data_IF_907055230368
#
_entry.id   IF_907055230368
#
_cell.length_a   1.000
_cell.length_b   1.000
_cell.length_c   1.000
_cell.angle_alpha   90.00
_cell.angle_beta   90.00
_cell.angle_gamma   90.00
#
_symmetry.space_group_name_H-M   'P 1'
#
loop_
_entity.id
_entity.type
_entity.pdbx_description
1 polymer ?
#
# COMPACT_ATOMS: atom_id res chain seq x y z
N UNK A 1 32.99 2.70 -68.92
CA UNK A 1 32.99 1.72 -69.11
C UNK A 1 32.10 0.50 -68.34
N UNK A 2 30.97 0.52 -68.69
CA UNK A 2 30.17 -1.07 -68.68
C UNK A 2 30.06 -1.72 -67.68
N UNK A 3 28.88 -1.12 -67.23
CA UNK A 3 27.77 -2.33 -67.65
C UNK A 3 27.39 -3.52 -67.20
N UNK A 4 25.98 -3.85 -66.51
CA UNK A 4 24.83 -4.67 -66.39
C UNK A 4 25.82 -5.77 -65.68
N UNK A 5 24.71 -6.79 -65.02
CA UNK A 5 23.47 -7.07 -64.74
C UNK A 5 22.60 -7.14 -63.78
N UNK A 6 21.15 -6.87 -64.36
CA UNK A 6 19.93 -7.58 -63.28
C UNK A 6 20.06 -9.11 -63.52
N UNK A 7 19.68 -9.84 -61.93
CA UNK A 7 18.82 -10.85 -62.35
C UNK A 7 17.75 -10.50 -61.01
N UNK A 8 16.86 -11.21 -61.63
CA UNK A 8 15.16 -11.09 -60.67
C UNK A 8 15.47 -12.46 -61.47
N UNK A 9 14.81 -13.67 -60.11
CA UNK A 9 14.55 -14.52 -59.81
C UNK A 9 13.26 -14.78 -58.92
N UNK A 10 11.68 -14.69 -59.10
CA UNK A 10 10.81 -15.25 -59.84
C UNK A 10 10.78 -15.95 -58.14
N UNK A 11 9.26 -15.95 -57.72
CA UNK A 11 8.12 -16.33 -57.43
C UNK A 11 7.89 -17.90 -57.01
N UNK A 12 8.15 -18.49 -56.39
CA UNK A 12 7.56 -19.84 -56.54
C UNK A 12 6.75 -20.20 -55.97
N UNK A 13 5.46 -20.34 -55.99
CA UNK A 13 4.25 -20.78 -55.15
C UNK A 13 4.40 -22.11 -54.17
N UNK A 14 3.40 -22.48 -53.60
CA UNK A 14 2.79 -24.24 -53.55
C UNK A 14 3.78 -24.64 -52.14
N UNK A 15 2.54 -25.15 -51.18
CA UNK A 15 1.45 -25.89 -51.33
C UNK A 15 0.69 -25.73 -50.07
N UNK A 16 -0.63 -26.29 -50.43
CA UNK A 16 -1.98 -26.19 -49.14
C UNK A 16 -1.83 -27.99 -49.01
N UNK A 17 -1.94 -28.37 -47.38
CA UNK A 17 -1.73 -29.28 -47.12
C UNK A 17 -2.49 -29.40 -45.69
N UNK A 18 -3.79 -29.34 -45.93
CA UNK A 18 -4.59 -30.31 -44.78
C UNK A 18 -4.42 -30.24 -42.94
N UNK A 19 -5.38 -29.47 -42.30
CA UNK A 19 -6.28 -30.44 -41.81
C UNK A 19 -6.19 -31.85 -41.45
N UNK A 20 -6.15 -31.93 -39.66
CA UNK A 20 -6.71 -32.52 -39.57
C UNK A 20 -7.29 -32.33 -37.61
N UNK A 21 -8.57 -32.74 -37.83
CA UNK A 21 -9.07 -32.28 -36.23
C UNK A 21 -8.89 -33.55 -35.38
N UNK A 22 -8.90 -33.63 -34.35
CA UNK A 22 -9.13 -34.19 -33.16
C UNK A 22 -9.89 -33.54 -31.95
N UNK A 23 -11.19 -33.54 -32.33
CA UNK A 23 -11.92 -33.73 -31.16
C UNK A 23 -11.79 -35.21 -30.45
N UNK A 24 -11.94 -34.85 -28.73
CA UNK A 24 -12.21 -35.40 -28.16
C UNK A 24 -13.11 -34.54 -27.20
N UNK A 25 -14.62 -34.52 -27.14
CA UNK A 25 -15.37 -34.89 -26.51
C UNK A 25 -14.85 -35.37 -25.37
N UNK A 26 -15.46 -35.60 -24.22
CA UNK A 26 -15.64 -36.34 -23.00
C UNK A 26 -16.26 -35.50 -22.37
N UNK A 27 -17.85 -35.60 -22.01
CA UNK A 27 -18.75 -35.55 -21.43
C UNK A 27 -19.13 -36.50 -20.27
N UNK A 28 -19.06 -36.14 -19.13
CA UNK A 28 -19.57 -37.08 -17.82
C UNK A 28 -20.37 -36.33 -16.97
N UNK A 29 -21.97 -36.02 -17.54
CA UNK A 29 -22.51 -36.04 -16.61
C UNK A 29 -22.77 -37.26 -15.64
N UNK A 30 -23.01 -36.62 -14.53
CA UNK A 30 -23.63 -37.08 -13.47
C UNK A 30 -24.71 -36.49 -12.46
N UNK A 31 -25.68 -36.47 -12.91
CA UNK A 31 -26.80 -36.37 -12.16
C UNK A 31 -27.12 -37.29 -11.38
N UNK A 32 -27.58 -36.75 -10.02
CA UNK A 32 -28.33 -37.85 -9.20
C UNK A 32 -28.71 -36.48 -8.12
N UNK A 33 -29.83 -36.58 -7.89
CA UNK A 33 -31.63 -37.11 -7.37
C UNK A 33 -31.51 -36.64 -6.04
N UNK A 34 -32.44 -35.89 -6.34
CA UNK A 34 -33.08 -35.53 -5.43
C UNK A 34 -34.24 -36.83 -4.52
N UNK A 35 -34.00 -36.43 -2.82
CA UNK A 35 -35.08 -36.79 -1.86
C UNK A 35 -35.13 -35.76 -0.77
N UNK A 36 -35.76 -34.98 -0.49
CA UNK A 36 -37.17 -34.83 0.24
C UNK A 36 -36.88 -35.81 1.27
N UNK A 37 -37.76 -34.90 2.48
CA UNK A 37 -38.43 -35.38 3.51
C UNK A 37 -37.80 -34.85 5.07
N UNK A 38 -38.43 -33.55 5.62
CA UNK A 38 -38.57 -33.51 6.72
C UNK A 38 -38.40 -32.00 7.59
N UNK A 39 -39.05 -31.70 7.39
CA UNK A 39 -39.48 -30.40 8.46
C UNK A 39 -41.11 -31.11 9.81
N UNK A 40 -41.20 -30.70 10.68
CA UNK A 40 -40.15 -29.65 11.83
C UNK A 40 -40.28 -29.89 13.12
N UNK A 41 -39.65 -29.48 14.30
CA UNK A 41 -40.47 -29.14 15.77
C UNK A 41 -39.54 -27.70 16.55
N UNK A 42 -40.71 -27.25 16.51
CA UNK A 42 -40.78 -25.61 17.74
C UNK A 42 -40.65 -26.50 19.13
N UNK A 43 -39.14 -26.08 19.91
CA UNK A 43 -39.62 -25.51 21.26
C UNK A 43 -39.03 -24.56 21.43
N UNK A 44 -39.21 -23.81 21.82
CA UNK A 44 -39.67 -22.62 23.01
C UNK A 44 -38.87 -23.15 24.48
N UNK A 45 -38.33 -21.87 24.76
CA UNK A 45 -38.57 -20.91 26.34
C UNK A 45 -37.30 -20.90 27.04
N UNK A 46 -36.72 -20.39 27.54
CA UNK A 46 -37.35 -19.45 28.97
C UNK A 46 -35.69 -18.72 28.70
N UNK A 47 -36.12 -17.15 29.06
CA UNK A 47 -35.37 -15.49 30.04
C UNK A 47 -35.48 -16.44 30.97
N UNK A 48 -33.64 -16.00 31.49
CA UNK A 48 -33.81 -15.21 33.03
C UNK A 48 -33.00 -14.74 33.24
N UNK A 49 -33.57 -13.23 33.02
CA UNK A 49 -32.82 -12.19 34.27
C UNK A 49 -32.51 -12.28 35.34
N UNK A 50 -31.50 -12.03 35.80
CA UNK A 50 -31.18 -11.68 37.27
C UNK A 50 -30.53 -10.52 37.61
N UNK A 51 -31.68 -9.03 37.57
CA UNK A 51 -31.19 -7.87 37.90
C UNK A 51 -30.81 -8.32 39.99
N UNK A 52 -29.77 -7.65 40.16
CA UNK A 52 -29.63 -7.34 42.03
C UNK A 52 -28.54 -6.01 41.60
N UNK A 53 -29.72 -5.13 42.42
CA UNK A 53 -29.43 -4.22 42.73
C UNK A 53 -29.35 -3.84 44.39
N UNK A 54 -28.68 -2.82 44.81
CA UNK A 54 -28.42 -2.41 46.33
C UNK A 54 -27.55 -2.41 47.18
N UNK A 55 -26.60 -1.54 47.49
CA UNK A 55 -27.00 -0.23 47.92
C UNK A 55 -26.02 0.19 48.68
N UNK A 56 -25.38 1.77 48.34
CA UNK A 56 -25.73 2.64 49.48
C UNK A 56 -24.59 2.60 50.38
N UNK A 57 -24.00 3.79 51.41
CA UNK A 57 -23.75 4.56 52.64
C UNK A 57 -22.20 4.33 53.12
N UNK A 58 -21.47 4.96 53.42
CA UNK A 58 -21.87 7.15 54.11
C UNK A 58 -20.41 7.51 54.09
N UNK A 59 -20.61 8.92 53.93
CA UNK A 59 -20.24 9.69 54.62
C UNK A 59 -19.29 9.67 55.60
N UNK A 60 -17.95 10.00 55.80
CA UNK A 60 -17.34 11.04 56.83
C UNK A 60 -16.58 11.85 56.42
N UNK A 61 -16.92 13.33 56.59
CA UNK A 61 -16.19 14.63 56.59
C UNK A 61 -15.39 14.61 57.63
N UNK A 62 -13.90 14.64 58.05
CA UNK A 62 -13.56 15.53 59.12
C UNK A 62 -12.93 16.59 58.44
N UNK A 63 -12.84 17.77 58.78
CA UNK A 63 -12.08 19.28 59.05
C UNK A 63 -10.64 19.64 59.70
N UNK A 64 -9.94 19.91 58.81
CA UNK A 64 -9.78 21.28 58.70
C UNK A 64 -7.92 21.33 59.84
N UNK A 65 -7.18 22.00 59.20
CA UNK A 65 -6.85 23.19 59.64
C UNK A 65 -4.89 22.82 59.65
N UNK A 66 -4.63 24.20 58.21
CA UNK A 66 -3.66 25.45 58.77
C UNK A 66 -2.87 25.06 59.10
N UNK A 67 -1.30 25.07 58.20
CA UNK A 67 -0.54 26.65 58.12
C UNK A 67 0.65 26.73 57.75
N UNK A 68 0.67 27.71 57.17
CA UNK A 68 2.31 28.36 56.94
C UNK A 68 3.29 27.77 55.51
N UNK A 69 2.88 28.51 54.18
CA UNK A 69 3.85 28.86 53.54
C UNK A 69 5.33 28.45 53.30
N UNK A 70 5.73 28.84 52.47
CA UNK A 70 7.09 28.88 51.50
C UNK A 70 6.44 29.43 49.79
N UNK A 71 6.77 30.59 49.53
CA UNK A 71 6.98 30.70 48.07
C UNK A 71 8.26 29.80 47.56
N UNK A 72 8.25 28.76 46.90
CA UNK A 72 9.56 28.62 46.04
C UNK A 72 8.80 28.60 44.48
N UNK A 73 8.85 29.46 44.02
CA UNK A 73 9.50 29.73 42.32
C UNK A 73 8.87 28.36 41.37
N UNK A 74 7.75 28.86 41.03
CA UNK A 74 7.20 27.85 39.91
C UNK A 74 7.91 28.02 38.33
N UNK A 75 8.98 27.60 38.56
CA UNK A 75 9.64 27.40 36.94
C UNK A 75 8.53 27.00 36.52
N UNK A 76 8.32 27.97 35.64
CA UNK A 76 7.26 27.14 34.25
C UNK A 76 8.43 26.66 33.65
N UNK A 77 8.57 25.15 33.52
CA UNK A 77 9.45 24.43 32.40
C UNK A 77 8.12 24.50 31.42
N UNK A 78 8.29 25.91 30.66
CA UNK A 78 7.80 25.74 29.35
C UNK A 78 8.72 24.69 28.20
N UNK A 79 7.97 23.23 28.42
CA UNK A 79 8.30 22.29 28.01
C UNK A 79 8.28 22.88 26.00
N UNK A 80 9.68 22.95 25.94
CA UNK A 80 9.70 23.27 24.33
C UNK A 80 9.46 21.76 23.95
N UNK A 81 8.59 21.98 23.45
CA UNK A 81 7.87 21.09 22.33
C UNK A 81 8.59 20.49 21.75
N UNK A 82 10.45 19.64 21.32
CA UNK A 82 11.04 19.72 20.67
C UNK A 82 10.07 18.74 19.42
N UNK A 83 9.92 19.96 18.32
CA UNK A 83 9.31 18.75 16.90
C UNK A 83 10.69 18.33 16.81
N UNK A 84 10.38 16.97 16.39
CA UNK A 84 11.55 15.97 15.63
C UNK A 84 11.51 16.84 14.76
N UNK A 85 12.93 16.94 14.35
CA UNK A 85 13.76 17.67 13.64
C UNK A 85 14.03 16.10 12.23
N UNK A 86 13.49 16.71 10.94
CA UNK A 86 12.99 15.97 9.84
C UNK A 86 13.65 16.87 9.13
N UNK A 87 14.67 16.12 8.46
CA UNK A 87 15.36 16.94 7.42
C UNK A 87 15.91 16.32 6.51
N UNK A 88 15.77 16.51 5.02
CA UNK A 88 15.73 15.93 3.60
C UNK A 88 16.24 16.68 2.66
N UNK A 89 17.38 16.63 2.06
CA UNK A 89 18.16 17.39 1.58
C UNK A 89 18.24 16.77 -0.05
N UNK A 90 18.98 18.16 -0.93
CA UNK A 90 18.91 17.36 -2.14
C UNK A 90 20.29 16.44 -2.30
N UNK A 91 21.02 16.34 -1.49
CA UNK A 91 22.62 15.66 -1.06
C UNK A 91 22.12 14.43 -0.26
N UNK A 92 20.58 14.52 0.06
CA UNK A 92 20.74 13.03 0.78
C UNK A 92 20.28 12.20 0.10
N UNK A 93 20.46 10.51 0.53
CA UNK A 93 20.51 9.15 -0.13
C UNK A 93 18.65 8.83 0.85
N UNK A 94 18.04 7.70 0.01
CA UNK A 94 17.06 7.00 0.08
C UNK A 94 17.24 5.38 0.21
N UNK A 95 17.12 4.66 1.02
CA UNK A 95 17.17 3.74 0.93
C UNK A 95 15.98 2.59 0.21
N UNK A 96 16.11 1.66 -0.51
CA UNK A 96 14.93 1.20 -0.71
C UNK A 96 14.57 0.43 0.09
N UNK A 97 12.90 0.60 -0.64
CA UNK A 97 11.60 0.62 0.61
C UNK A 97 11.32 -0.78 0.60
N UNK A 98 11.28 -1.29 -0.59
CA UNK A 98 11.22 -2.64 -0.17
C UNK A 98 12.19 -4.14 -1.14
N UNK A 99 11.80 -4.93 -0.81
CA UNK A 99 12.83 -6.58 -1.81
C UNK A 99 12.23 -6.15 -3.28
N UNK A 100 13.12 -6.53 -4.48
CA UNK A 100 11.81 -6.25 -5.43
C UNK A 100 13.22 -5.91 -6.37
N UNK A 101 12.33 -5.32 -7.85
CA UNK A 101 13.08 -5.35 -8.91
C UNK A 101 12.16 -3.73 -9.64
N UNK A 102 12.74 -2.77 -9.88
CA UNK A 102 11.71 -1.91 -10.94
C UNK A 102 10.92 -3.06 -11.89
N UNK A 103 9.23 -2.38 -11.96
CA UNK A 103 8.29 -3.20 -12.45
C UNK A 103 8.38 -1.96 -13.76
N UNK A 104 7.57 -0.75 -13.37
CA UNK A 104 7.83 0.81 -14.40
C UNK A 104 8.71 1.76 -13.67
N UNK A 105 9.02 2.40 -14.47
CA UNK A 105 10.05 3.75 -13.84
C UNK A 105 8.87 5.17 -13.63
N UNK A 106 9.59 5.63 -13.11
CA UNK A 106 9.20 7.29 -13.33
C UNK A 106 8.88 8.00 -14.25
N UNK A 107 8.04 8.56 -14.81
CA UNK A 107 8.31 8.93 -16.47
C UNK A 107 6.82 10.03 -16.07
N UNK A 108 7.21 11.37 -16.24
CA UNK A 108 6.83 12.30 -16.09
C UNK A 108 6.77 12.71 -17.67
N UNK A 109 7.99 12.61 -18.38
CA UNK A 109 8.34 13.52 -19.66
C UNK A 109 7.78 12.52 -21.01
N UNK A 110 7.75 11.74 -20.69
CA UNK A 110 7.00 10.03 -21.61
C UNK A 110 6.18 9.17 -21.17
N UNK A 111 5.28 8.75 -22.04
CA UNK A 111 4.33 7.76 -21.53
C UNK A 111 4.84 6.16 -21.03
N UNK A 112 4.28 5.70 -20.43
CA UNK A 112 4.55 4.51 -20.19
C UNK A 112 2.86 3.37 -20.21
N UNK A 113 3.29 1.89 -21.06
CA UNK A 113 2.16 1.12 -21.16
C UNK A 113 1.64 0.64 -20.11
N UNK A 114 0.91 1.11 -19.09
CA UNK A 114 -0.04 -0.05 -18.10
C UNK A 114 -0.73 -1.20 -18.67
N UNK A 115 -0.61 -2.10 -18.60
CA UNK A 115 -0.86 -3.46 -18.84
C UNK A 115 -2.19 -3.75 -18.61
N UNK A 116 -2.65 -3.93 -17.15
CA UNK A 116 -3.92 -3.89 -16.44
C UNK A 116 -5.05 -2.57 -17.13
N UNK A 117 -4.70 -1.19 -17.60
CA UNK A 117 -5.37 -0.95 -17.71
C UNK A 117 -5.86 -0.58 -19.78
N UNK A 118 -4.89 -0.94 -20.21
CA UNK A 118 -4.87 -1.42 -21.82
C UNK A 118 -4.36 0.40 -22.37
N UNK A 119 -3.36 1.05 -21.66
CA UNK A 119 -3.04 2.88 -22.02
C UNK A 119 -1.93 2.86 -21.63
N UNK A 120 -1.11 4.09 -22.42
CA UNK A 120 -0.30 4.47 -22.17
C UNK A 120 -0.67 5.78 -21.38
N UNK A 121 0.20 6.65 -20.23
CA UNK A 121 0.17 6.95 -19.18
C UNK A 121 1.35 7.50 -18.89
N UNK A 122 1.34 8.46 -18.01
CA UNK A 122 2.34 9.22 -17.03
C UNK A 122 2.53 8.51 -16.21
N UNK A 123 3.72 8.04 -15.72
CA UNK A 123 4.05 7.19 -13.96
C UNK A 123 4.60 8.16 -13.45
N UNK A 124 3.60 8.96 -12.34
CA UNK A 124 4.22 9.64 -11.27
C UNK A 124 4.85 8.82 -10.38
N UNK A 125 5.84 7.53 -9.97
CA UNK A 125 5.87 6.75 -9.06
C UNK A 125 7.02 6.04 -9.61
N UNK A 126 8.13 5.30 -8.86
CA UNK A 126 8.77 4.01 -8.94
C UNK A 126 7.50 2.68 -8.74
N UNK A 127 7.31 2.03 -9.50
CA UNK A 127 6.68 0.36 -8.98
C UNK A 127 7.54 -0.60 -9.44
N UNK A 128 7.82 -0.80 -8.12
CA UNK A 128 8.68 -1.71 -7.39
C UNK A 128 7.86 -3.12 -7.40
N UNK A 129 8.19 -4.13 -7.99
CA UNK A 129 7.54 -5.97 -8.23
C UNK A 129 8.13 -6.16 -6.64
N UNK A 130 7.45 -6.66 -6.04
CA UNK A 130 7.31 -7.86 -4.44
C UNK A 130 6.54 -8.16 -4.57
N UNK A 131 6.43 -9.44 -3.60
CA UNK A 131 5.60 -10.20 -3.09
C UNK A 131 4.71 -9.76 -2.08
N UNK A 132 3.14 -10.24 -2.07
CA UNK A 132 2.73 -10.22 -1.02
C UNK A 132 2.78 -10.78 0.05
N UNK A 133 2.90 -9.58 1.08
CA UNK A 133 3.41 -10.27 2.22
C UNK A 133 5.33 -9.41 3.00
N UNK A 134 5.66 -9.21 1.57
CA UNK A 134 7.03 -8.68 1.63
C UNK A 134 7.12 -7.09 2.54
N UNK A 135 8.24 -7.32 3.64
CA UNK A 135 8.28 -5.64 4.42
C UNK A 135 8.13 -4.66 3.57
N UNK A 136 7.34 -3.53 3.52
CA UNK A 136 7.88 -2.17 3.22
C UNK A 136 8.34 -1.11 4.11
N UNK A 137 9.29 -0.52 4.42
CA UNK A 137 9.99 -0.03 4.87
C UNK A 137 10.24 1.59 4.42
N UNK A 138 10.91 2.62 5.70
CA UNK A 138 10.52 3.95 5.43
C UNK A 138 12.01 3.88 4.99
N UNK A 139 12.25 4.63 3.65
CA UNK A 139 13.20 5.12 2.90
C UNK A 139 14.40 5.95 3.15
N UNK A 140 13.69 6.97 4.54
CA UNK A 140 14.16 8.02 4.79
C UNK A 140 13.28 8.07 6.30
N UNK A 141 14.48 9.01 6.93
CA UNK A 141 13.63 9.34 8.55
C UNK A 141 12.66 10.45 8.10
N UNK A 142 11.40 10.25 8.49
CA UNK A 142 10.23 11.22 8.71
C UNK A 142 9.18 11.51 9.37
N UNK A 143 8.07 11.98 9.07
CA UNK A 143 6.92 11.95 10.43
C UNK A 143 5.68 11.19 9.46
N UNK A 144 5.05 10.81 9.57
CA UNK A 144 3.62 9.61 8.91
C UNK A 144 2.72 11.12 9.06
N UNK A 145 2.69 11.66 7.74
CA UNK A 145 1.61 12.87 7.19
C UNK A 145 -0.14 11.93 7.60
N UNK A 146 -0.33 11.01 6.70
CA UNK A 146 -1.19 10.88 6.61
C UNK A 146 -1.43 9.33 6.29
N UNK A 147 -2.87 8.62 6.41
CA UNK A 147 -2.44 6.83 5.57
C UNK A 147 -3.94 6.99 5.13
N UNK A 148 -4.22 6.80 3.92
CA UNK A 148 -5.57 6.78 3.37
C UNK A 148 -5.69 5.41 2.90
N UNK A 149 -6.80 5.36 2.04
CA UNK A 149 -7.55 4.53 1.01
C UNK A 149 -8.22 4.76 0.32
N UNK A 150 -7.03 4.62 -1.29
CA UNK A 150 -8.33 4.67 -2.29
C UNK A 150 -7.63 3.85 -3.62
N UNK A 151 -8.44 3.65 -4.47
CA UNK A 151 -8.86 2.71 -5.15
C UNK A 151 -8.02 2.24 -6.29
N UNK A 152 -6.53 3.42 -7.34
CA UNK A 152 -5.58 3.10 -7.28
C UNK A 152 -4.76 2.17 -6.77
N UNK A 153 -4.10 3.17 -5.55
CA UNK A 153 -2.73 2.74 -4.90
C UNK A 153 -2.96 1.93 -3.88
N UNK A 154 -4.26 1.63 -3.29
CA UNK A 154 -4.96 0.82 -2.28
C UNK A 154 -4.43 1.37 -1.09
N UNK A 155 -4.24 0.98 0.25
CA UNK A 155 -3.72 1.72 1.61
C UNK A 155 -2.45 2.38 1.09
N UNK A 156 -2.48 3.73 0.99
CA UNK A 156 -1.54 4.45 1.14
C UNK A 156 -0.80 5.86 2.44
N UNK A 157 0.19 5.22 2.27
CA UNK A 157 0.65 6.18 3.54
C UNK A 157 1.59 7.35 3.15
N UNK A 158 1.51 8.09 3.56
CA UNK A 158 2.20 9.69 2.83
C UNK A 158 2.90 10.39 3.82
N UNK A 159 4.61 10.15 3.73
CA UNK A 159 5.30 10.77 4.92
C UNK A 159 5.85 11.95 4.81
N UNK A 160 6.26 13.14 5.68
CA UNK A 160 7.59 14.58 5.30
C UNK A 160 8.45 13.97 5.92
N UNK A 161 9.51 14.05 5.39
CA UNK A 161 10.61 13.65 5.70
C UNK A 161 11.48 14.79 5.94
N UNK A 162 10.77 15.89 5.52
CA UNK A 162 11.89 17.38 5.74
C UNK A 162 11.53 18.37 4.52
N UNK A 163 12.38 19.44 4.28
CA UNK A 163 12.10 20.24 3.39
C UNK A 163 11.46 20.76 2.01
N UNK A 164 10.41 20.31 2.59
CA UNK A 164 9.31 19.90 1.28
C UNK A 164 9.18 18.86 0.79
N UNK A 165 9.66 17.82 1.17
CA UNK A 165 10.03 16.63 0.41
C UNK A 165 9.10 15.59 1.36
N UNK A 166 8.37 14.91 0.32
CA UNK A 166 7.10 13.89 0.47
C UNK A 166 7.85 12.06 0.07
N UNK A 167 7.44 11.23 0.68
CA UNK A 167 7.33 9.95 0.23
C UNK A 167 5.78 9.70 0.50
N UNK A 168 5.68 8.55 -0.28
CA UNK A 168 4.33 8.36 -0.85
C UNK A 168 4.41 6.60 -1.24
N UNK A 169 4.01 6.04 0.41
CA UNK A 169 4.15 4.04 -0.25
C UNK A 169 2.50 3.64 -0.69
N UNK A 170 2.19 3.31 -1.75
CA UNK A 170 1.14 2.55 -2.05
C UNK A 170 1.33 1.39 -1.94
N UNK A 171 0.28 0.43 -2.34
CA UNK A 171 -0.49 -0.82 -2.12
C UNK A 171 -0.18 -1.54 -1.02
N UNK A 172 -0.33 -0.57 0.22
CA UNK A 172 -0.07 -1.31 1.43
C UNK A 172 -1.29 -2.66 2.31
N UNK A 173 -0.80 -3.43 3.31
CA UNK A 173 -1.77 -3.83 3.95
C UNK A 173 -0.85 -3.87 5.79
N UNK A 174 -1.55 -4.68 6.51
CA UNK A 174 -1.32 -4.25 7.78
C UNK A 174 0.08 -2.95 8.15
N UNK A 175 -0.53 -2.06 8.21
CA UNK A 175 0.08 -0.90 8.34
C UNK A 175 0.51 -0.91 9.90
N UNK A 176 1.69 -0.82 9.71
CA UNK A 176 2.77 -0.65 11.51
C UNK A 176 2.59 0.66 12.36
N UNK A 177 2.37 1.60 11.94
CA UNK A 177 2.53 2.99 12.17
C UNK A 177 1.08 3.80 12.02
N UNK A 178 1.01 5.17 13.14
CA UNK A 178 0.02 5.72 12.68
C UNK A 178 0.31 7.30 12.34
N UNK A 179 -0.88 8.00 12.10
CA UNK A 179 -0.35 9.23 11.56
C UNK A 179 0.72 10.30 12.91
N UNK A 180 1.19 10.77 12.61
CA UNK A 180 1.81 11.54 13.43
C UNK A 180 3.19 10.83 14.42
N UNK A 181 3.36 9.47 13.69
CA UNK A 181 4.66 9.17 13.92
C UNK A 181 5.71 9.04 13.70
N UNK A 182 6.84 9.73 14.54
CA UNK A 182 8.30 9.73 13.80
C UNK A 182 8.64 8.14 13.64
N UNK A 183 9.22 7.77 12.07
CA UNK A 183 9.71 6.62 11.63
C UNK A 183 11.45 7.02 11.44
N UNK A 184 12.37 5.93 12.03
CA UNK A 184 13.46 5.95 11.21
C UNK A 184 13.66 5.59 10.16
N UNK A 185 14.86 5.16 9.08
CA UNK A 185 15.05 5.05 8.06
C UNK A 185 15.10 3.39 8.13
N UNK A 186 14.68 2.74 7.61
CA UNK A 186 15.12 1.08 7.45
C UNK A 186 13.67 0.46 8.79
N UNK A 187 12.78 1.43 9.32
CA UNK A 187 11.74 1.46 10.17
C UNK A 187 10.58 0.29 9.50
N UNK A 188 9.94 -0.62 9.52
CA UNK A 188 8.92 -1.12 9.04
C UNK A 188 7.79 -0.10 9.06
N UNK A 189 6.91 0.07 8.12
CA UNK A 189 6.10 0.87 7.57
C UNK A 189 4.63 -0.07 7.37
N UNK A 190 4.56 -1.25 7.17
CA UNK A 190 3.80 -2.44 6.65
C UNK A 190 4.08 -3.36 5.66
N UNK A 191 2.91 -4.08 5.16
CA UNK A 191 3.80 -5.18 4.02
C UNK A 191 3.06 -4.92 2.55
N UNK A 192 3.47 -5.40 1.50
CA UNK A 192 2.62 -5.13 0.44
C UNK A 192 1.61 -5.99 0.00
N UNK A 193 0.46 -5.24 -0.01
CA UNK A 193 -0.47 -6.20 -0.45
C UNK A 193 -0.78 -7.02 -1.40
N UNK A 194 -1.93 -7.62 -1.76
CA UNK A 194 -2.13 -8.13 -2.93
C UNK A 194 -2.52 -6.78 -4.32
N UNK A 195 -2.40 -7.03 -5.25
CA UNK A 195 -2.61 -5.64 -6.29
C UNK A 195 -4.35 -5.17 -6.14
N UNK A 196 -3.83 -3.97 -6.74
CA UNK A 196 -5.46 -3.30 -6.54
C UNK A 196 -6.02 -3.88 -8.37
N UNK A 197 -7.01 -3.53 -8.62
CA UNK A 197 -7.87 -3.45 -10.08
C UNK A 197 -7.14 -2.89 -11.07
N UNK A 198 -6.34 -1.77 -10.79
CA UNK A 198 -5.33 -0.83 -11.58
C UNK A 198 -3.87 -1.86 -11.79
N UNK A 199 -4.04 -2.69 -11.06
CA UNK A 199 -2.33 -3.52 -11.25
C UNK A 199 -2.36 -5.25 -10.99
N UNK A 200 -3.40 -5.18 -11.55
CA UNK A 200 -4.03 -7.03 -12.02
C UNK A 200 -2.93 -7.51 -12.87
N UNK A 201 -2.68 -7.29 -13.60
CA UNK A 201 -1.79 -7.75 -14.89
C UNK A 201 -0.06 -7.42 -14.46
N UNK A 202 0.02 -6.48 -13.81
CA UNK A 202 1.44 -5.88 -13.24
C UNK A 202 1.68 -7.32 -12.02
N UNK A 203 0.84 -7.56 -11.35
CA UNK A 203 1.19 -8.12 -9.91
C UNK A 203 1.21 -7.30 -8.65
N UNK A 204 1.48 -8.35 -7.87
CA UNK A 204 1.75 -7.20 -6.38
C UNK A 204 2.82 -6.74 -6.54
N UNK A 205 2.72 -5.02 -6.04
CA UNK A 205 4.18 -4.42 -6.06
C UNK A 205 3.80 -3.28 -5.18
N UNK A 206 4.89 -2.35 -4.66
CA UNK A 206 4.91 -1.29 -4.18
C UNK A 206 5.09 0.07 -5.28
N UNK A 207 4.09 0.99 -4.99
CA UNK A 207 3.87 2.39 -5.11
C UNK A 207 4.57 3.29 -4.58
N UNK A 208 6.13 3.68 -5.07
CA UNK A 208 6.50 4.85 -4.62
C UNK A 208 6.55 5.67 -5.55
N UNK A 209 6.49 7.01 -4.59
CA UNK A 209 6.39 7.88 -5.03
C UNK A 209 7.01 8.85 -4.38
N UNK A 210 7.74 10.33 -5.11
CA UNK A 210 8.47 11.31 -4.25
C UNK A 210 7.69 11.93 -4.41
N UNK A 211 7.55 13.75 -3.60
CA UNK A 211 6.97 15.04 -4.30
C UNK A 211 8.44 15.90 -2.99
N UNK A 212 8.60 16.67 -4.30
CA UNK A 212 9.15 17.95 -3.50
C UNK A 212 7.97 19.53 -4.09
N UNK A 213 8.47 20.18 -3.21
CA UNK A 213 7.07 21.45 -3.22
C UNK A 213 5.64 20.62 -3.67
N UNK A 214 5.20 19.76 -3.57
CA UNK A 214 3.86 19.68 -3.50
C UNK A 214 3.66 18.83 -5.04
N UNK A 215 5.10 19.03 -6.10
CA UNK A 215 5.41 18.37 -7.73
C UNK A 215 5.90 16.61 -7.01
N UNK A 216 5.04 15.80 -8.11
CA UNK A 216 6.23 14.58 -8.37
C UNK A 216 7.89 14.56 -8.92
N UNK A 217 8.64 14.20 -8.23
CA UNK A 217 9.53 14.43 -8.86
C UNK A 217 10.30 12.35 -8.73
N UNK A 218 11.51 12.70 -9.57
CA UNK A 218 12.11 10.90 -9.66
C UNK A 218 12.69 10.05 -8.27
N UNK A 219 12.39 9.41 -7.75
CA UNK A 219 12.80 8.76 -6.45
C UNK A 219 14.07 7.77 -6.68
N UNK A 220 14.27 7.68 -7.97
CA UNK A 220 15.52 7.17 -8.57
C UNK A 220 16.78 8.21 -8.49
N UNK A 221 16.43 9.17 -8.41
CA UNK A 221 17.37 10.39 -8.49
C UNK A 221 18.30 10.54 -7.05
N UNK A 222 17.76 9.44 -5.99
CA UNK A 222 18.02 9.68 -4.39
C UNK A 222 18.38 8.63 -3.71
N UNK A 223 18.23 6.96 -4.61
CA UNK A 223 18.14 6.06 -4.45
C UNK A 223 19.29 5.17 -4.14
N UNK A 224 19.98 4.93 -2.87
CA UNK A 224 21.42 3.77 -2.66
C UNK A 224 21.35 2.54 -2.82
#
# INVERSE_FOLDING_TARGET
DSAKNASLATVDQIDDGQKEAAQIANTTSVQAQIADGGEPAVATDSAQENETEVARKDTREVSAESDAMTEDTQEVLSGSVISPTVQFTEDSSLSWPAAGSILMDYSMDGTVYFQTLNEYKYNPALIISSQTGNPVVAAAKGIVESIDVNEETGTTLTMNIGDNYELIYGQLKEVAVAQGDVVEQGELLGYVSEPTKYYCEEGSNLYFAMKKDGQVTDPCLYLE
#
